data_IF_949887235307
#
_entry.id   IF_949887235307
#
_cell.length_a   1.000
_cell.length_b   1.000
_cell.length_c   1.000
_cell.angle_alpha   90.00
_cell.angle_beta   90.00
_cell.angle_gamma   90.00
#
_symmetry.space_group_name_H-M   'P 1'
#
loop_
_entity.id
_entity.type
_entity.pdbx_description
1 polymer ?
#
# COMPACT_ATOMS: atom_id res chain seq x y z
N UNK A 1 13.25 -0.20 -11.90
CA UNK A 1 12.30 0.79 -12.12
C UNK A 1 11.66 2.08 -12.23
N UNK A 2 11.27 2.45 -13.49
CA UNK A 2 11.53 3.55 -13.94
C UNK A 2 10.67 4.45 -12.52
N UNK A 3 10.54 6.08 -12.00
CA UNK A 3 10.11 6.66 -11.33
C UNK A 3 8.80 6.78 -11.68
N UNK A 4 8.58 7.34 -12.83
CA UNK A 4 7.21 7.57 -13.03
C UNK A 4 6.46 5.81 -13.23
N UNK A 5 6.90 4.91 -13.69
CA UNK A 5 6.14 3.81 -13.39
C UNK A 5 5.56 3.74 -11.72
N UNK A 6 6.47 3.79 -10.78
CA UNK A 6 6.77 3.46 -9.86
C UNK A 6 5.06 4.49 -9.34
N UNK A 7 5.27 5.76 -9.43
CA UNK A 7 4.13 6.47 -8.89
C UNK A 7 2.91 6.30 -9.73
N UNK A 8 2.65 5.62 -10.57
CA UNK A 8 1.52 4.59 -11.25
C UNK A 8 1.12 3.83 -9.95
N UNK A 9 1.63 2.70 -9.86
CA UNK A 9 1.97 1.76 -9.29
C UNK A 9 1.96 1.42 -7.70
N UNK A 10 2.06 2.59 -7.41
CA UNK A 10 2.22 2.97 -5.99
C UNK A 10 1.07 2.71 -5.22
N UNK A 11 -0.13 3.51 -6.08
CA UNK A 11 -1.60 3.46 -5.66
C UNK A 11 -2.11 1.94 -5.50
N UNK A 12 -1.85 1.14 -6.13
CA UNK A 12 -2.31 -0.22 -6.36
C UNK A 12 -2.72 -0.97 -4.86
N UNK A 13 -1.97 -0.85 -4.18
CA UNK A 13 -2.24 -1.40 -2.90
C UNK A 13 -3.38 -0.31 -2.07
N UNK A 14 -3.51 0.75 -2.46
CA UNK A 14 -4.74 1.56 -1.55
C UNK A 14 -5.97 1.04 -2.75
N UNK A 15 -6.19 0.76 -3.57
CA UNK A 15 -7.31 0.64 -4.60
C UNK A 15 -7.69 -1.04 -4.44
N UNK A 16 -6.93 -1.67 -3.82
CA UNK A 16 -6.81 -3.20 -3.75
C UNK A 16 -7.71 -2.88 -1.99
N UNK A 17 -7.04 -2.12 -1.19
CA UNK A 17 -7.58 -2.18 0.05
C UNK A 17 -8.96 -1.81 0.20
N UNK A 18 -9.21 -0.82 -0.64
CA UNK A 18 -10.89 0.23 -0.76
C UNK A 18 -11.88 -1.21 -0.95
N UNK A 19 -11.00 -1.68 -2.64
CA UNK A 19 -12.06 -2.83 -3.08
C UNK A 19 -12.73 -3.90 -2.43
N UNK A 20 -10.97 -4.36 -1.51
CA UNK A 20 -11.63 -5.23 -0.13
C UNK A 20 -12.46 -4.96 0.34
N UNK A 21 -12.02 -3.62 1.37
CA UNK A 21 -13.10 -3.18 1.97
C UNK A 21 -14.81 -2.83 1.58
N UNK A 22 -14.33 -2.74 0.12
CA UNK A 22 -16.57 -2.56 -0.53
C UNK A 22 -16.70 -3.68 -0.47
N UNK A 23 -16.38 -4.67 -0.95
CA UNK A 23 -16.32 -6.31 -1.21
C UNK A 23 -16.62 -6.65 0.12
N UNK A 24 -15.92 -6.84 1.38
CA UNK A 24 -15.93 -7.70 2.78
C UNK A 24 -17.11 -6.98 3.30
N UNK A 25 -17.82 -5.42 2.97
CA UNK A 25 -19.11 -5.02 3.60
C UNK A 25 -20.69 -5.56 3.19
N UNK A 26 -20.59 -6.11 2.09
CA UNK A 26 -21.37 -7.34 1.06
C UNK A 26 -21.92 -8.07 1.94
N UNK A 27 -21.37 -8.98 2.95
CA UNK A 27 -20.96 -9.67 3.48
C UNK A 27 -21.14 -9.70 5.08
N UNK A 28 -22.30 -10.37 5.78
CA UNK A 28 -22.48 -10.72 7.07
C UNK A 28 -21.53 -12.55 7.60
N UNK A 29 -21.30 -12.15 9.10
CA UNK A 29 -20.85 -13.14 10.00
C UNK A 29 -19.96 -13.96 9.22
N UNK A 30 -20.01 -15.49 8.82
CA UNK A 30 -19.09 -16.26 7.82
C UNK A 30 -18.70 -15.72 6.95
N UNK A 31 -19.83 -15.20 6.11
CA UNK A 31 -18.83 -14.57 4.94
C UNK A 31 -17.93 -13.51 4.71
N UNK A 32 -18.03 -12.69 5.99
CA UNK A 32 -17.19 -11.80 6.55
C UNK A 32 -15.74 -12.15 7.04
N UNK A 33 -15.63 -13.62 7.63
CA UNK A 33 -15.10 -14.11 8.27
C UNK A 33 -13.87 -14.37 7.47
N UNK A 34 -14.72 -15.48 6.04
CA UNK A 34 -14.59 -15.86 4.70
C UNK A 34 -13.42 -14.57 3.78
N UNK A 35 -13.69 -13.48 3.94
CA UNK A 35 -13.10 -11.95 3.13
C UNK A 35 -11.88 -11.79 3.98
N UNK A 36 -11.64 -12.20 4.99
CA UNK A 36 -10.02 -11.88 5.78
C UNK A 36 -9.12 -11.76 5.31
N UNK A 37 -8.46 -13.07 5.01
CA UNK A 37 -6.95 -13.42 4.39
C UNK A 37 -6.88 -12.84 2.78
N UNK A 38 -8.18 -11.58 2.38
CA UNK A 38 -8.14 -11.30 1.42
C UNK A 38 -7.30 -9.26 1.44
N UNK A 39 -7.92 -8.91 2.83
CA UNK A 39 -6.66 -8.00 3.43
C UNK A 39 -5.32 -8.30 3.28
N UNK A 40 -4.59 -8.96 3.08
CA UNK A 40 -3.26 -9.22 3.01
C UNK A 40 -2.57 -8.95 2.08
N UNK A 41 -3.33 -9.33 0.90
CA UNK A 41 -3.02 -9.03 -0.41
C UNK A 41 -2.21 -7.07 -0.45
N UNK A 42 -3.43 -6.30 -0.16
CA UNK A 42 -2.85 -5.18 -0.39
C UNK A 42 -2.09 -4.88 0.66
N UNK A 43 -1.92 -5.53 1.70
CA UNK A 43 -0.37 -5.47 2.88
C UNK A 43 0.62 -5.65 2.29
N UNK A 44 0.74 -6.97 2.01
CA UNK A 44 1.95 -7.61 1.47
C UNK A 44 2.33 -7.09 0.11
N UNK A 45 1.83 -6.35 -0.95
CA UNK A 45 1.68 -5.31 -1.94
C UNK A 45 2.29 -3.95 -1.35
N UNK A 46 1.46 -3.45 -0.28
CA UNK A 46 2.04 -2.50 0.37
C UNK A 46 3.84 -2.17 0.83
N UNK A 47 3.80 -3.59 1.35
CA UNK A 47 4.90 -3.12 1.83
C UNK A 47 6.09 -3.68 0.85
N UNK A 48 6.24 -4.62 -0.32
CA UNK A 48 7.02 -4.76 -1.25
C UNK A 48 7.09 -3.51 -1.89
N UNK A 49 6.06 -2.43 -1.98
CA UNK A 49 6.45 -1.13 -2.94
C UNK A 49 6.89 0.09 -2.15
N UNK A 50 6.20 -0.19 -0.89
CA UNK A 50 7.31 0.61 0.43
C UNK A 50 8.93 0.87 0.25
N UNK A 51 9.35 -1.08 0.01
CA UNK A 51 11.00 -0.60 -0.14
C UNK A 51 10.96 -0.90 -1.58
N UNK A 52 10.26 -0.93 -2.52
CA UNK A 52 11.23 -0.26 -3.48
C UNK A 52 11.06 1.28 -3.87
N UNK A 53 10.14 1.90 -2.73
CA UNK A 53 9.95 3.54 -3.26
C UNK A 53 10.91 4.23 -2.06
N UNK A 54 11.51 3.61 -1.22
CA UNK A 54 12.73 4.02 0.08
C UNK A 54 13.80 3.57 -1.14
N UNK A 55 13.95 2.85 -2.35
CA UNK A 55 15.42 2.74 -2.53
C UNK A 55 15.09 3.75 -3.56
N UNK A 56 14.31 3.95 -4.38
CA UNK A 56 13.91 4.69 -5.62
C UNK A 56 14.47 6.25 -4.89
N UNK A 57 13.50 6.32 -3.53
CA UNK A 57 14.17 7.97 -2.82
C UNK A 57 15.56 8.27 -2.68
N UNK A 58 16.28 7.11 -2.20
CA UNK A 58 17.42 6.87 -1.67
C UNK A 58 18.60 7.67 -3.21
N UNK A 59 17.86 7.14 -3.61
CA UNK A 59 19.01 6.85 -5.37
C UNK A 59 18.73 8.49 -5.90
N UNK A 60 17.51 8.85 -5.91
CA UNK A 60 16.91 10.48 -6.72
C UNK A 60 17.34 11.16 -5.48
N UNK A 61 17.37 11.20 -4.39
CA UNK A 61 18.07 11.73 -3.10
C UNK A 61 20.24 12.63 -3.64
N UNK A 62 20.09 10.92 -3.65
CA UNK A 62 21.63 10.89 -4.13
C UNK A 62 21.93 11.93 -5.79
N UNK A 63 21.07 11.81 -6.40
CA UNK A 63 21.51 12.39 -7.91
C UNK A 63 21.07 14.20 -7.60
N UNK A 64 20.46 14.25 -6.89
CA UNK A 64 20.52 15.64 -6.46
C UNK A 64 18.86 16.00 -6.93
N UNK A 65 17.91 15.59 -7.35
CA UNK A 65 16.85 15.08 -7.90
C UNK A 65 15.90 15.98 -6.77
N UNK A 66 14.25 15.96 -7.01
CA UNK A 66 13.42 16.35 -7.06
C UNK A 66 12.29 15.11 -6.29
N UNK A 67 12.96 14.92 -4.93
CA UNK A 67 12.16 13.82 -3.66
C UNK A 67 10.53 13.83 -3.38
N UNK A 68 9.80 15.39 -3.87
CA UNK A 68 8.68 15.13 -2.88
C UNK A 68 7.83 14.34 -3.62
N UNK A 69 7.58 13.98 -5.13
CA UNK A 69 6.49 12.87 -5.60
C UNK A 69 7.10 11.84 -5.20
N UNK A 70 8.25 11.47 -5.33
CA UNK A 70 8.52 9.72 -5.13
C UNK A 70 8.14 9.90 -3.40
N UNK A 71 8.46 10.29 -2.74
CA UNK A 71 8.14 10.38 -1.09
C UNK A 71 6.50 10.78 -1.01
N UNK A 72 5.79 10.73 -1.48
CA UNK A 72 4.25 11.20 -1.41
C UNK A 72 3.85 9.83 -2.08
N UNK A 73 4.59 9.32 -3.46
CA UNK A 73 4.23 8.02 -3.74
C UNK A 73 4.51 6.93 -3.24
N UNK A 74 5.51 6.67 -2.19
CA UNK A 74 5.93 5.75 -1.29
C UNK A 74 5.03 5.98 0.41
N UNK A 75 4.81 6.95 0.66
CA UNK A 75 3.76 6.91 1.44
C UNK A 75 2.29 6.99 1.34
N UNK A 76 1.90 7.21 0.22
CA UNK A 76 0.17 6.25 -0.29
C UNK A 76 0.73 4.62 -0.57
N UNK A 77 1.79 4.23 -1.11
CA UNK A 77 1.69 2.40 -0.96
C UNK A 77 1.98 2.21 0.43
N UNK A 78 1.93 3.24 1.75
CA UNK A 78 2.55 2.52 2.74
C UNK A 78 1.51 2.89 3.64
N UNK A 79 0.10 3.31 3.46
CA UNK A 79 -1.23 3.52 3.52
C UNK A 79 -1.93 2.02 3.74
N UNK A 80 -2.02 0.78 2.76
CA UNK A 80 -2.28 -0.47 3.69
C UNK A 80 -1.57 -1.26 4.68
N UNK A 81 -0.13 -0.79 4.69
CA UNK A 81 0.24 -1.40 5.61
C UNK A 81 0.46 -0.87 6.90
N UNK A 82 0.20 0.61 7.07
CA UNK A 82 0.05 0.96 8.01
C UNK A 82 -1.29 0.63 8.60
N UNK A 83 -2.93 0.95 8.02
CA UNK A 83 -4.14 0.66 8.56
C UNK A 83 -4.16 -0.34 9.23
N UNK A 84 -3.17 -2.26 8.43
CA UNK A 84 -3.61 -3.38 9.04
C UNK A 84 -2.29 -3.32 10.23
N UNK A 85 -1.03 -2.29 10.50
CA UNK A 85 -0.72 -2.50 11.78
C UNK A 85 -1.94 -1.96 12.97
N UNK A 86 -1.92 -0.88 12.24
CA UNK A 86 -3.10 -0.20 13.28
C UNK A 86 -4.30 -1.29 13.84
N UNK A 87 -4.81 -1.59 12.90
CA UNK A 87 -6.15 -3.15 12.93
C UNK A 87 -5.59 -3.94 14.03
N UNK A 88 -4.38 -4.77 14.18
CA UNK A 88 -3.87 -5.27 14.55
C UNK A 88 -3.37 -4.94 15.80
N UNK A 89 -2.79 -3.86 16.48
CA UNK A 89 -2.79 -3.16 17.36
C UNK A 89 -3.88 -2.59 18.35
N UNK A 90 -5.07 -2.42 17.57
CA UNK A 90 -6.66 -2.24 18.11
C UNK A 90 -6.95 -3.18 18.01
N UNK A 91 -6.78 -4.42 17.83
CA UNK A 91 -8.03 -5.47 18.18
C UNK A 91 -7.45 -6.43 19.31
#
# INVERSE_FOLDING_TARGET
MKPRLFYVIAWLPLALLLGVQLYARQFDGWGRWAAAPLFLLPVILSAVLVVFGVAICRREAAAGRALAAMATATLAAAIPALWFVVRVLAS
#
